data_IF_565480010170
#
_entry.id   IF_565480010170
#
_cell.length_a   1.000
_cell.length_b   1.000
_cell.length_c   1.000
_cell.angle_alpha   90.00
_cell.angle_beta   90.00
_cell.angle_gamma   90.00
#
_symmetry.space_group_name_H-M   'P 1'
#
loop_
_entity.id
_entity.type
_entity.pdbx_description
1 polymer ?
#
# COMPACT_ATOMS: atom_id res chain seq x y z
N UNK A 1 0.40 2.06 0.91
CA UNK A 1 0.13 3.31 1.96
C UNK A 1 -1.68 2.28 2.73
N UNK A 2 -2.49 2.57 1.69
CA UNK A 2 -3.71 1.95 2.77
C UNK A 2 -3.51 0.89 4.06
N UNK A 3 -2.79 -0.04 3.46
CA UNK A 3 -2.69 -1.56 3.89
C UNK A 3 -1.70 -0.74 5.25
N UNK A 4 -0.74 -0.18 4.96
CA UNK A 4 0.29 0.60 6.28
C UNK A 4 -0.27 1.32 6.97
N UNK A 5 -1.79 2.17 6.46
CA UNK A 5 -2.17 2.53 7.41
C UNK A 5 -3.02 2.28 8.34
N UNK A 6 -3.47 0.99 7.99
CA UNK A 6 -4.64 0.19 8.62
C UNK A 6 -3.88 -0.59 9.73
N UNK A 7 -2.47 -1.35 9.71
CA UNK A 7 -1.26 -1.83 10.11
C UNK A 7 -0.80 -1.58 11.46
N UNK A 8 -0.27 -0.11 10.90
CA UNK A 8 0.79 0.35 11.41
C UNK A 8 -0.12 1.98 12.19
N UNK A 9 0.60 2.49 13.43
CA UNK A 9 0.13 3.78 14.24
C UNK A 9 1.15 4.39 13.52
N UNK A 10 0.51 5.83 13.44
CA UNK A 10 1.62 6.84 13.31
C UNK A 10 2.54 7.11 13.96
N UNK A 11 3.74 7.52 13.35
CA UNK A 11 4.91 7.62 14.10
C UNK A 11 5.26 9.11 14.81
N UNK A 12 4.38 10.23 13.97
CA UNK A 12 4.32 11.24 14.89
C UNK A 12 2.94 12.05 14.13
N UNK A 13 2.61 13.27 15.40
CA UNK A 13 1.43 14.04 14.94
C UNK A 13 1.34 14.70 13.96
N UNK A 14 0.99 14.52 13.02
CA UNK A 14 1.15 15.21 11.75
C UNK A 14 0.20 14.67 10.32
N UNK A 15 -0.03 15.17 9.18
CA UNK A 15 -0.99 14.80 8.66
C UNK A 15 -1.17 13.68 8.45
N UNK A 16 -0.18 12.60 8.31
CA UNK A 16 -0.52 11.04 8.79
C UNK A 16 -1.36 10.55 9.79
N UNK A 17 -1.46 10.98 10.96
CA UNK A 17 -1.95 10.94 12.48
C UNK A 17 -3.55 10.44 11.73
N UNK A 18 -4.26 11.87 11.49
CA UNK A 18 -5.70 11.40 11.26
C UNK A 18 -6.33 10.41 10.38
N UNK A 19 -5.45 10.16 9.02
CA UNK A 19 -5.61 8.90 7.99
C UNK A 19 -5.17 7.25 8.65
N UNK A 20 -4.38 7.25 9.99
CA UNK A 20 -3.92 5.82 10.17
C UNK A 20 -5.23 5.89 11.36
N UNK A 21 -5.49 6.94 11.86
CA UNK A 21 -6.53 6.72 13.09
C UNK A 21 -7.75 6.23 12.24
N UNK A 22 -7.98 7.06 11.29
CA UNK A 22 -9.67 6.83 10.33
C UNK A 22 -9.41 4.89 9.70
N UNK A 23 -8.52 4.94 8.92
CA UNK A 23 -8.39 3.39 8.20
C UNK A 23 -8.21 1.97 9.27
N UNK A 24 -7.98 2.39 10.97
CA UNK A 24 -7.65 1.26 11.74
C UNK A 24 -9.52 0.50 11.90
N UNK A 25 -10.71 1.33 11.53
CA UNK A 25 -11.56 0.51 11.46
C UNK A 25 -11.54 -0.45 10.23
N UNK A 26 -11.60 -1.89 10.74
CA UNK A 26 -11.55 -3.31 9.86
C UNK A 26 -12.44 -3.22 8.57
N UNK A 27 -13.36 -2.46 8.43
CA UNK A 27 -14.80 -2.72 7.84
C UNK A 27 -14.26 -1.42 6.72
N UNK A 28 -13.31 0.06 6.74
CA UNK A 28 -13.05 0.28 6.10
C UNK A 28 -12.35 0.08 4.96
N UNK A 29 -11.16 -1.23 5.69
CA UNK A 29 -9.79 -1.74 4.99
C UNK A 29 -10.60 -2.68 3.92
N UNK A 30 -11.65 -3.49 3.88
CA UNK A 30 -12.18 -4.40 3.72
C UNK A 30 -13.23 -3.60 2.15
N UNK A 31 -13.36 -2.70 2.24
CA UNK A 31 -14.08 -2.04 1.19
C UNK A 31 -13.06 -1.47 -0.03
N UNK A 32 -11.82 -0.76 0.99
CA UNK A 32 -11.37 0.09 0.16
C UNK A 32 -10.35 -1.46 -0.52
N UNK A 33 -9.89 -2.09 -0.11
CA UNK A 33 -9.07 -3.61 -0.56
C UNK A 33 -10.49 -4.14 -1.75
N UNK A 34 -11.20 -4.37 -1.17
CA UNK A 34 -12.89 -4.61 -2.08
C UNK A 34 -12.29 -3.86 -3.95
N UNK A 35 -12.89 -2.71 -3.50
CA UNK A 35 -12.57 -1.51 -4.49
C UNK A 35 -11.96 -1.87 -5.42
N UNK A 36 -10.46 -1.54 -4.47
CA UNK A 36 -9.08 -2.35 -5.39
C UNK A 36 -9.10 -3.08 -6.16
N UNK A 37 -9.21 -4.18 -5.64
CA UNK A 37 -9.43 -5.76 -6.30
C UNK A 37 -10.61 -5.77 -7.63
N UNK A 38 -12.09 -4.94 -7.71
CA UNK A 38 -12.47 -5.12 -8.50
C UNK A 38 -12.39 -4.28 -9.61
N UNK A 39 -11.19 -3.07 -9.31
CA UNK A 39 -10.94 -2.27 -10.39
C UNK A 39 -9.63 -2.84 -11.17
N UNK A 40 -9.33 -3.22 -10.27
CA UNK A 40 -7.47 -4.27 -10.67
C UNK A 40 -7.97 -5.35 -12.11
N UNK A 41 -9.26 -6.20 -11.54
CA UNK A 41 -9.85 -7.24 -11.99
C UNK A 41 -10.48 -7.02 -13.42
N UNK A 42 -11.20 -5.38 -13.49
CA UNK A 42 -12.01 -4.91 -14.63
C UNK A 42 -10.94 -4.53 -15.69
N UNK A 43 -9.60 -4.21 -15.15
CA UNK A 43 -8.61 -3.57 -16.16
C UNK A 43 -7.51 -4.32 -16.86
N UNK A 44 -6.89 -5.02 -15.94
CA UNK A 44 -6.14 -6.19 -16.38
C UNK A 44 -6.05 -7.37 -16.51
N UNK A 45 -7.42 -8.01 -15.95
CA UNK A 45 -7.67 -9.31 -15.24
C UNK A 45 -6.71 -9.89 -14.31
N UNK A 46 -6.46 -11.00 -14.65
CA UNK A 46 -5.17 -12.20 -13.35
C UNK A 46 -3.64 -11.56 -13.58
N UNK A 47 -3.31 -11.39 -14.40
CA UNK A 47 -1.95 -10.29 -14.39
C UNK A 47 -2.23 -9.20 -13.45
N UNK A 48 -2.65 -8.63 -13.59
CA UNK A 48 -2.56 -7.02 -12.53
C UNK A 48 -3.24 -7.42 -11.19
N UNK A 49 -4.09 -8.86 -10.68
CA UNK A 49 -3.96 -9.67 -9.58
C UNK A 49 -2.49 -10.23 -9.13
N UNK A 50 -1.62 -10.39 -9.44
CA UNK A 50 -0.68 -10.94 -9.75
C UNK A 50 0.23 -9.85 -9.22
N UNK A 51 0.22 -8.70 -9.76
CA UNK A 51 1.22 -7.75 -9.77
C UNK A 51 0.70 -6.62 -8.36
N UNK A 52 -0.67 -6.80 -8.12
CA UNK A 52 -1.39 -6.45 -6.56
C UNK A 52 -0.88 -6.68 -5.64
N UNK A 53 -0.60 -8.58 -5.73
CA UNK A 53 0.04 -9.49 -4.53
C UNK A 53 1.35 -9.12 -4.44
N UNK A 54 2.44 -8.80 -5.57
CA UNK A 54 3.72 -8.50 -5.21
C UNK A 54 3.93 -7.50 -4.42
N UNK A 55 2.95 -6.44 -4.98
CA UNK A 55 2.92 -4.49 -4.54
C UNK A 55 2.76 -4.69 -3.19
N UNK A 56 1.70 -5.48 -2.73
CA UNK A 56 0.74 -5.87 -1.13
C UNK A 56 2.43 -6.51 -0.51
N UNK A 57 3.57 -7.34 -1.24
CA UNK A 57 4.72 -7.93 0.00
C UNK A 57 5.38 -6.36 -0.36
N UNK A 58 6.20 -5.71 -1.02
CA UNK A 58 6.89 -4.91 -0.95
C UNK A 58 6.26 -3.58 -0.17
N UNK A 59 4.88 -3.42 -0.05
CA UNK A 59 4.52 -1.93 1.35
C UNK A 59 4.48 -3.11 2.56
N UNK A 60 4.19 -3.91 3.17
CA UNK A 60 4.60 -4.81 4.16
C UNK A 60 6.02 -4.74 4.59
N UNK A 61 7.00 -5.21 3.36
CA UNK A 61 8.64 -4.96 3.70
C UNK A 61 8.57 -3.58 4.34
N UNK A 62 8.23 -2.48 3.41
CA UNK A 62 8.43 -1.15 3.63
C UNK A 62 7.58 -0.38 4.99
N UNK A 63 6.58 -1.08 5.50
CA UNK A 63 5.66 -0.98 6.52
C UNK A 63 6.98 -1.81 8.16
N UNK A 64 7.59 -2.75 8.03
CA UNK A 64 8.33 -2.95 9.06
C UNK A 64 9.54 -2.17 8.62
N UNK A 65 10.30 -2.04 8.19
CA UNK A 65 11.14 -1.11 7.79
C UNK A 65 10.91 -0.11 8.78
N UNK A 66 9.54 0.79 8.28
CA UNK A 66 9.44 1.83 8.39
C UNK A 66 9.29 1.86 10.65
N UNK A 67 8.55 1.03 11.05
CA UNK A 67 8.52 0.69 12.32
C UNK A 67 9.17 0.16 13.14
N UNK A 68 10.51 -0.12 12.50
CA UNK A 68 12.17 -0.59 12.99
C UNK A 68 12.29 0.56 13.26
N UNK A 69 12.60 1.60 11.79
CA UNK A 69 13.81 2.87 12.11
C UNK A 69 12.76 4.15 12.56
N UNK A 70 11.75 4.48 12.52
CA UNK A 70 10.62 6.01 12.63
C UNK A 70 10.01 5.44 13.53
N UNK A 71 9.51 4.32 14.30
CA UNK A 71 8.44 4.05 15.47
C UNK A 71 7.61 3.87 14.80
N UNK A 72 7.11 3.97 13.77
CA UNK A 72 5.71 4.04 13.02
C UNK A 72 5.37 4.17 11.40
N UNK A 73 4.27 4.74 11.06
CA UNK A 73 4.34 5.42 9.94
C UNK A 73 3.99 6.89 9.68
N UNK A 74 4.91 7.27 8.34
CA UNK A 74 4.80 8.69 8.61
C UNK A 74 3.95 9.01 7.29
N UNK A 75 3.91 10.40 7.05
CA UNK A 75 3.34 10.94 5.65
C UNK A 75 4.23 10.14 4.26
N UNK A 76 5.79 10.30 4.66
CA UNK A 76 7.04 10.40 3.75
C UNK A 76 6.73 8.61 3.16
N UNK A 77 6.62 7.92 4.15
CA UNK A 77 6.83 6.68 4.05
C UNK A 77 5.35 6.08 3.51
N UNK A 78 4.35 6.68 3.78
CA UNK A 78 2.80 6.59 2.57
C UNK A 78 3.25 7.08 0.98
N UNK A 79 4.17 8.62 0.88
CA UNK A 79 4.34 8.73 -0.56
C UNK A 79 5.19 8.06 -1.02
N UNK A 80 6.67 7.56 -0.37
CA UNK A 80 7.52 6.36 -1.13
C UNK A 80 6.89 5.31 -1.53
N UNK A 81 6.56 4.62 0.03
CA UNK A 81 6.02 3.68 -0.72
C UNK A 81 4.76 3.80 -1.72
N UNK A 82 4.14 4.88 -2.21
CA UNK A 82 2.91 4.79 -3.25
C UNK A 82 4.02 5.17 -4.71
N UNK A 83 5.15 5.60 -4.49
CA UNK A 83 5.95 5.97 -5.70
C UNK A 83 6.68 4.35 -6.04
N UNK A 84 6.83 4.26 -4.99
CA UNK A 84 7.99 2.84 -5.10
C UNK A 84 6.76 1.36 -5.72
N UNK A 85 5.19 1.17 -5.24
CA UNK A 85 4.42 0.81 -5.51
C UNK A 85 4.01 0.75 -7.16
N UNK A 86 4.40 2.19 -7.90
CA UNK A 86 3.53 2.71 -9.03
C UNK A 86 4.99 1.89 -10.07
N UNK A 87 6.94 2.78 -9.34
CA UNK A 87 7.29 2.21 -10.26
C UNK A 87 7.37 0.44 -10.37
N UNK A 88 7.40 -0.23 -9.40
CA UNK A 88 7.40 -1.81 -9.13
C UNK A 88 6.05 -2.40 -10.29
N UNK A 89 5.65 -2.12 -10.06
CA UNK A 89 4.21 -2.19 -11.19
C UNK A 89 4.62 -1.89 -12.61
N UNK A 90 5.28 -0.61 -13.05
CA UNK A 90 5.58 -0.70 -14.48
C UNK A 90 6.43 -1.24 -14.73
N UNK A 91 7.75 -1.49 -13.87
CA UNK A 91 8.97 -2.63 -14.08
C UNK A 91 8.26 -4.01 -14.34
N UNK A 92 7.12 -4.33 -13.62
CA UNK A 92 6.74 -6.13 -13.77
C UNK A 92 5.87 -6.11 -14.88
N UNK A 93 5.31 -4.71 -15.22
CA UNK A 93 4.71 -4.88 -16.63
C UNK A 93 5.28 -4.83 -17.29
N UNK A 94 6.49 -4.12 -17.76
CA UNK A 94 7.14 -3.83 -18.35
C UNK A 94 8.13 -5.22 -19.01
N UNK A 95 8.35 -5.78 -17.71
CA UNK A 95 9.54 -7.27 -18.07
C UNK A 95 8.26 -8.57 -18.50
N UNK A 96 6.90 -8.31 -18.44
CA UNK A 96 6.05 -9.34 -18.63
C UNK A 96 5.86 -9.02 -19.96
N UNK A 97 5.75 -8.25 -21.09
CA UNK A 97 5.25 -7.61 -22.32
C UNK A 97 7.05 -8.10 -23.24
N UNK A 98 8.13 -8.46 -22.58
CA UNK A 98 9.46 -8.64 -23.37
C UNK A 98 8.96 -10.65 -23.63
#
# INVERSE_FOLDING_TARGET
MVMQASVGDSAWYGSSSPFTIEMKKSKKIFVSTAIAFVLIFIIEGGVGLLIFGIVVIIGFIIYVVSCRNFGGVSGDVFGASNEIARLSSLLILSSLEI
#
